data_IF_005195295583
#
_entry.id   IF_005195295583
#
_cell.length_a   1.000
_cell.length_b   1.000
_cell.length_c   1.000
_cell.angle_alpha   90.00
_cell.angle_beta   90.00
_cell.angle_gamma   90.00
#
_symmetry.space_group_name_H-M   'P 1'
#
loop_
_entity.id
_entity.type
_entity.pdbx_description
1 polymer ?
#
# COMPACT_ATOMS: atom_id res chain seq x y z
N UNK A 1 19.33 -10.74 -16.46
CA UNK A 1 18.53 -10.34 -15.50
C UNK A 1 17.22 -10.40 -15.58
N UNK A 2 16.31 -10.97 -15.35
CA UNK A 2 14.51 -10.26 -15.79
C UNK A 2 14.44 -9.40 -14.62
N UNK A 3 14.10 -8.34 -15.23
CA UNK A 3 13.61 -7.18 -14.73
C UNK A 3 12.62 -7.36 -13.56
N UNK A 4 12.59 -7.31 -12.37
CA UNK A 4 11.39 -7.87 -11.22
C UNK A 4 10.73 -6.07 -11.37
N UNK A 5 9.95 -6.36 -11.64
CA UNK A 5 8.92 -5.37 -12.30
C UNK A 5 7.84 -5.58 -11.06
N UNK A 6 6.98 -4.10 -10.55
CA UNK A 6 5.94 -4.24 -9.72
C UNK A 6 4.84 -5.11 -10.44
N UNK A 7 4.53 -5.35 -11.74
CA UNK A 7 3.43 -6.47 -12.07
C UNK A 7 3.51 -7.93 -12.37
N UNK A 8 5.01 -8.10 -12.41
CA UNK A 8 5.57 -9.36 -11.83
C UNK A 8 4.99 -10.07 -10.25
N UNK A 9 4.61 -9.06 -9.90
CA UNK A 9 4.40 -9.09 -7.64
C UNK A 9 2.78 -9.14 -7.64
N UNK A 10 2.23 -8.43 -8.75
CA UNK A 10 1.00 -8.40 -8.40
C UNK A 10 -0.13 -9.67 -7.54
N UNK A 11 -0.36 -10.69 -7.94
CA UNK A 11 -0.20 -11.96 -7.14
C UNK A 11 -0.02 -12.25 -5.53
N UNK A 12 1.05 -11.61 -5.47
CA UNK A 12 1.80 -11.64 -3.91
C UNK A 12 1.35 -10.69 -3.27
N UNK A 13 1.55 -9.66 -3.81
CA UNK A 13 0.53 -8.10 -3.39
C UNK A 13 -0.80 -8.16 -2.98
N UNK A 14 -1.60 -8.87 -3.67
CA UNK A 14 -3.04 -8.75 -3.90
C UNK A 14 -3.13 -10.34 -2.73
N UNK A 15 -2.40 -11.15 -2.43
CA UNK A 15 -2.67 -12.34 -1.53
C UNK A 15 -2.21 -11.18 0.29
N UNK A 16 -1.15 -10.32 0.31
CA UNK A 16 -0.84 -9.87 1.35
C UNK A 16 -1.81 -8.93 1.70
N UNK A 17 -2.73 -8.08 0.61
CA UNK A 17 -3.90 -7.32 1.03
C UNK A 17 -5.03 -8.37 1.77
N UNK A 18 -5.04 -9.68 0.97
CA UNK A 18 -6.49 -9.89 1.29
C UNK A 18 -5.93 -10.66 2.79
N UNK A 19 -4.81 -11.38 2.94
CA UNK A 19 -4.36 -11.36 4.37
C UNK A 19 -4.26 -10.68 5.48
N UNK A 20 -4.32 -9.58 5.09
CA UNK A 20 -4.34 -8.24 6.12
C UNK A 20 -5.70 -7.25 6.55
N UNK A 21 -6.60 -7.40 5.45
CA UNK A 21 -7.73 -6.61 5.12
C UNK A 21 -8.81 -7.37 5.12
N UNK A 22 -8.99 -8.56 4.91
CA UNK A 22 -10.25 -9.54 4.61
C UNK A 22 -11.53 -9.09 5.95
N UNK A 23 -10.95 -8.47 6.82
CA UNK A 23 -11.28 -8.25 7.79
C UNK A 23 -11.82 -6.67 8.56
N UNK A 24 -11.00 -6.42 7.40
CA UNK A 24 -10.91 -4.34 7.81
C UNK A 24 -12.55 -3.96 6.28
N UNK A 25 -13.06 -3.54 7.00
CA UNK A 25 -14.04 -3.07 6.06
C UNK A 25 -13.47 -2.17 5.40
N UNK A 26 -14.47 -1.21 4.28
CA UNK A 26 -14.15 0.06 3.36
C UNK A 26 -12.45 -0.05 2.79
N UNK A 27 -12.12 -0.97 2.18
CA UNK A 27 -10.74 -1.42 1.80
C UNK A 27 -10.65 -1.71 0.10
N UNK A 28 -10.07 -1.24 -0.20
CA UNK A 28 -10.11 -2.03 -1.43
C UNK A 28 -8.14 -1.59 -1.94
N UNK A 29 -7.97 -2.58 -3.04
CA UNK A 29 -6.71 -2.39 -3.84
C UNK A 29 -6.80 -1.82 -5.09
N UNK A 30 -6.15 -0.96 -5.81
CA UNK A 30 -5.38 -1.13 -7.24
C UNK A 30 -4.00 -1.62 -7.66
N UNK A 31 -4.17 -2.43 -8.65
CA UNK A 31 -3.24 -3.36 -9.03
C UNK A 31 -2.82 -2.48 -10.46
N UNK A 32 -1.72 -1.35 -11.01
CA UNK A 32 -1.38 -1.27 -12.17
C UNK A 32 -0.41 -1.32 -12.17
N UNK A 33 0.61 -1.64 -13.26
CA UNK A 33 1.81 -1.79 -13.89
C UNK A 33 2.75 -1.65 -13.21
N UNK A 34 2.77 -0.72 -12.86
CA UNK A 34 3.87 0.77 -12.22
C UNK A 34 3.46 1.49 -10.72
N UNK A 35 2.27 0.83 -10.45
CA UNK A 35 1.86 1.27 -9.22
C UNK A 35 0.57 0.41 -9.07
N UNK A 36 0.82 0.16 -7.35
CA UNK A 36 -0.15 -0.93 -6.19
C UNK A 36 -0.54 0.25 -5.14
N UNK A 37 -2.09 0.48 -5.22
CA UNK A 37 -2.26 1.33 -4.04
C UNK A 37 -3.73 0.67 -3.34
N UNK A 38 -3.26 0.95 -2.20
CA UNK A 38 -4.47 0.06 -0.89
C UNK A 38 -4.98 1.40 -0.46
N UNK A 39 -6.01 1.52 -0.35
CA UNK A 39 -7.34 3.06 0.00
C UNK A 39 -8.42 2.66 1.06
N UNK A 40 -8.47 2.93 2.18
CA UNK A 40 -9.61 2.82 2.66
C UNK A 40 -10.68 3.95 1.67
N UNK A 41 -12.30 3.26 1.37
CA UNK A 41 -13.13 3.74 1.05
C UNK A 41 -14.13 4.46 2.16
N UNK A 42 -13.90 5.81 2.43
CA UNK A 42 -15.10 6.63 3.20
C UNK A 42 -15.24 7.95 2.64
N UNK A 43 -16.74 7.54 2.22
CA UNK A 43 -17.41 8.85 1.49
C UNK A 43 -17.60 10.01 1.73
N UNK A 44 -17.33 9.94 3.54
CA UNK A 44 -17.51 11.34 4.10
C UNK A 44 -16.02 11.93 4.14
N UNK A 45 -15.29 10.87 4.02
CA UNK A 45 -13.00 11.86 3.92
C UNK A 45 -12.80 11.57 2.61
N UNK A 46 -12.84 12.20 1.87
CA UNK A 46 -11.99 12.46 0.08
C UNK A 46 -10.48 12.41 0.82
N UNK A 47 -10.35 12.34 1.79
CA UNK A 47 -8.42 12.24 1.88
C UNK A 47 -8.65 11.05 2.67
N UNK A 48 -9.06 9.81 2.58
CA UNK A 48 -8.92 8.68 3.40
C UNK A 48 -7.16 8.35 3.41
N UNK A 49 -7.68 6.77 4.36
CA UNK A 49 -5.94 6.81 4.57
C UNK A 49 -4.97 5.77 2.76
N UNK A 50 -4.56 5.77 2.31
CA UNK A 50 -3.94 5.15 1.66
C UNK A 50 -2.30 4.75 1.92
N UNK A 51 -1.95 3.38 1.12
CA UNK A 51 -0.48 3.36 1.21
C UNK A 51 -0.54 2.89 -0.28
N UNK A 52 0.83 3.53 -1.31
CA UNK A 52 1.00 3.88 -2.59
C UNK A 52 2.63 3.35 -2.94
N UNK A 53 2.59 2.37 -3.56
CA UNK A 53 3.95 1.61 -3.92
C UNK A 53 4.26 1.98 -5.50
N UNK A 54 5.28 2.88 -6.00
CA UNK A 54 4.96 3.26 -7.17
C UNK A 54 6.55 2.94 -7.76
N UNK A 55 6.59 2.26 -8.98
CA UNK A 55 7.89 2.26 -9.72
C UNK A 55 8.33 3.71 -10.56
N UNK A 56 9.05 3.64 -10.44
CA UNK A 56 9.89 5.11 -10.99
C UNK A 56 11.19 5.10 -11.92
N UNK A 57 11.64 5.84 -12.54
CA UNK A 57 13.26 5.88 -12.99
C UNK A 57 13.96 5.22 -12.55
N UNK A 58 14.62 5.30 -11.16
CA UNK A 58 14.91 5.48 -10.57
C UNK A 58 15.36 4.18 -9.19
N UNK A 59 14.07 3.85 -8.99
CA UNK A 59 13.59 2.58 -8.13
C UNK A 59 11.75 3.09 -7.77
N UNK A 60 11.85 2.72 -6.51
CA UNK A 60 10.35 2.92 -5.84
C UNK A 60 10.20 3.63 -4.62
N UNK A 61 9.06 3.97 -4.74
CA UNK A 61 8.75 4.86 -4.09
C UNK A 61 7.38 4.44 -3.25
N UNK A 62 7.51 4.35 -1.41
CA UNK A 62 6.62 4.01 -0.72
C UNK A 62 6.19 5.05 0.00
N UNK A 63 4.93 5.37 -0.19
CA UNK A 63 4.04 6.51 0.53
C UNK A 63 3.21 5.91 1.24
N UNK A 64 2.86 6.46 3.19
CA UNK A 64 1.42 6.16 3.41
C UNK A 64 1.20 7.14 4.07
N UNK A 65 -0.73 7.48 3.90
CA UNK A 65 -1.35 8.62 4.60
C UNK A 65 -2.05 8.05 5.33
N UNK A 66 -2.24 8.37 7.07
CA UNK A 66 -3.12 8.33 7.62
C UNK A 66 -4.58 8.51 7.49
N UNK A 67 -4.74 9.52 6.64
CA UNK A 67 -6.11 9.90 6.49
C UNK A 67 -6.40 11.62 7.33
N UNK A 68 -5.03 11.88 8.02
CA UNK A 68 -5.03 12.92 8.53
C UNK A 68 -3.92 13.94 8.97
N UNK A 69 -3.32 13.14 9.22
CA UNK A 69 -2.20 14.36 9.19
C UNK A 69 -0.65 13.89 9.37
N UNK A 70 -0.67 12.56 8.95
CA UNK A 70 0.65 11.65 9.16
C UNK A 70 0.59 10.87 7.59
N UNK A 71 2.24 11.60 7.10
CA UNK A 71 2.24 11.29 6.07
C UNK A 71 3.93 10.17 5.74
N UNK A 72 4.47 9.32 5.58
CA UNK A 72 5.78 8.84 5.34
C UNK A 72 5.66 8.66 3.96
N UNK A 73 7.19 8.34 3.67
CA UNK A 73 7.63 8.59 2.78
C UNK A 73 9.19 7.85 2.67
N UNK A 74 9.19 6.67 2.00
CA UNK A 74 10.72 5.92 1.60
C UNK A 74 10.79 5.35 0.43
N UNK A 75 12.26 5.70 -0.33
CA UNK A 75 12.45 5.18 -1.00
C UNK A 75 13.73 3.89 -1.22
N UNK A 76 13.38 3.08 -2.30
CA UNK A 76 13.99 2.49 -2.47
C UNK A 76 14.46 1.25 -4.06
N UNK A 77 15.83 1.36 -4.37
CA UNK A 77 16.25 0.97 -5.23
C UNK A 77 15.71 -0.36 -5.95
N UNK A 78 15.30 -1.57 -4.76
CA UNK A 78 15.05 -2.41 -4.64
C UNK A 78 13.66 -3.15 -4.69
N UNK A 79 13.29 -4.06 -5.19
CA UNK A 79 12.03 -4.43 -5.30
C UNK A 79 11.76 -5.12 -3.58
N UNK A 80 12.36 -6.39 -3.23
CA UNK A 80 12.24 -7.08 -2.81
C UNK A 80 12.13 -5.75 -0.97
N UNK A 81 12.94 -5.02 -0.61
CA UNK A 81 12.97 -4.04 0.36
C UNK A 81 11.52 -3.27 -0.02
N UNK A 82 11.25 -2.92 -0.99
CA UNK A 82 10.14 -2.28 -0.83
C UNK A 82 9.13 -2.61 -0.92
N UNK A 83 8.84 -4.23 -0.93
CA UNK A 83 7.78 -4.43 -0.81
C UNK A 83 7.91 -4.80 0.81
N UNK A 84 8.81 -5.26 1.39
CA UNK A 84 9.10 -4.85 2.94
C UNK A 84 8.70 -3.62 3.29
N UNK A 85 8.87 -2.49 3.07
CA UNK A 85 8.32 -1.45 3.29
C UNK A 85 6.89 -1.35 2.99
N UNK A 86 6.12 -1.56 2.32
CA UNK A 86 4.71 -1.61 1.73
C UNK A 86 4.01 -2.57 2.57
N UNK A 87 4.72 -3.95 2.89
CA UNK A 87 4.32 -4.79 4.05
C UNK A 87 3.96 -4.21 5.51
N UNK A 88 4.89 -3.40 5.33
CA UNK A 88 5.10 -2.76 7.24
C UNK A 88 4.13 -1.61 6.83
N UNK A 89 3.61 -0.97 5.92
CA UNK A 89 2.57 0.49 6.09
C UNK A 89 1.45 -0.21 6.15
N UNK A 90 1.25 -1.43 5.39
CA UNK A 90 -0.19 -2.46 5.12
C UNK A 90 -0.44 -2.84 6.39
N UNK A 91 0.60 -3.24 7.32
CA UNK A 91 0.10 -3.95 8.59
C UNK A 91 -0.07 -2.31 9.71
N UNK A 92 0.77 -1.39 9.62
CA UNK A 92 0.32 0.07 10.23
C UNK A 92 -1.06 0.31 10.08
N UNK A 93 -1.69 0.94 8.53
CA UNK A 93 -3.04 1.20 7.90
C UNK A 93 -3.83 0.48 8.55
N UNK A 94 -4.19 -1.17 8.08
CA UNK A 94 -5.02 -1.85 8.96
C UNK A 94 -4.91 -2.40 10.47
N UNK A 95 -3.86 -1.93 11.00
CA UNK A 95 -4.15 -1.93 12.89
C UNK A 95 -4.76 -0.62 13.06
N UNK A 96 -4.58 0.26 12.41
CA UNK A 96 -5.25 1.80 12.82
C UNK A 96 -6.64 1.69 11.95
N UNK A 97 -6.90 1.34 10.99
CA UNK A 97 -8.45 1.40 10.79
C UNK A 97 -9.21 0.38 11.97
N UNK A 98 -8.22 -0.88 11.87
CA UNK A 98 -9.03 -2.32 12.82
C UNK A 98 -9.34 -1.05 14.26
N UNK A 99 -8.59 -0.03 15.06
CA UNK A 99 -9.04 0.63 15.85
C UNK A 99 -9.89 1.82 16.33
N UNK A 100 -9.95 2.31 15.04
CA UNK A 100 -10.85 3.33 14.79
C UNK A 100 -12.17 3.44 13.82
N UNK A 101 -11.90 2.32 12.86
CA UNK A 101 -13.19 1.61 12.55
C UNK A 101 -14.40 1.85 13.19
N UNK A 102 -15.22 2.51 13.76
CA UNK A 102 -16.42 1.97 14.55
C UNK A 102 -17.58 2.12 13.84
#
# INVERSE_FOLDING_TARGET
>A
MTKTNLKANHIRIENLFKSMFSEVQNTSIDLKDDRVEIMHLDEENQDSANIELSETKSGYIISYWDGYSLSENEESGDLTKALKIFKRYAKKMAKNLKRFSH
#
